data_IF_542432632017
#
_entry.id   IF_542432632017
#
_cell.length_a   1.000
_cell.length_b   1.000
_cell.length_c   1.000
_cell.angle_alpha   90.00
_cell.angle_beta   90.00
_cell.angle_gamma   90.00
#
_symmetry.space_group_name_H-M   'P 1'
#
loop_
_entity.id
_entity.type
_entity.pdbx_description
1 polymer ?
#
# COMPACT_ATOMS: atom_id res chain seq x y z
N UNK A 1 62.71 -49.92 -34.97
CA UNK A 1 63.67 -49.22 -35.57
C UNK A 1 63.57 -48.24 -36.06
N UNK A 2 64.08 -47.54 -36.43
CA UNK A 2 64.27 -45.87 -37.00
C UNK A 2 63.64 -45.79 -37.77
N UNK A 3 63.30 -44.60 -38.49
CA UNK A 3 63.18 -43.45 -39.28
C UNK A 3 62.11 -43.71 -40.28
N UNK A 4 61.11 -42.43 -40.20
CA UNK A 4 61.46 -40.91 -41.30
C UNK A 4 61.27 -41.17 -42.68
N UNK A 5 60.34 -40.35 -43.66
CA UNK A 5 59.75 -38.93 -43.17
C UNK A 5 59.73 -38.36 -44.88
N UNK A 6 58.95 -37.59 -44.50
CA UNK A 6 58.83 -36.42 -46.20
C UNK A 6 57.81 -36.35 -46.25
N UNK A 7 56.85 -35.03 -46.98
CA UNK A 7 55.95 -34.60 -47.56
C UNK A 7 56.07 -34.69 -48.76
N UNK A 8 54.91 -34.22 -50.03
CA UNK A 8 54.92 -33.15 -50.97
C UNK A 8 53.68 -32.55 -51.22
N UNK A 9 53.21 -31.74 -51.14
CA UNK A 9 52.01 -30.72 -51.47
C UNK A 9 52.06 -30.49 -53.08
N UNK A 10 50.51 -30.36 -54.03
CA UNK A 10 50.30 -29.47 -54.90
C UNK A 10 49.12 -29.88 -55.34
N UNK A 11 48.02 -29.67 -55.86
CA UNK A 11 47.46 -27.99 -56.43
C UNK A 11 46.00 -28.53 -56.68
N UNK A 12 45.22 -26.85 -57.00
CA UNK A 12 44.59 -26.82 -57.98
C UNK A 12 42.61 -26.61 -57.62
N UNK A 13 42.23 -24.93 -57.84
CA UNK A 13 41.29 -24.70 -58.42
C UNK A 13 40.11 -24.90 -58.28
N UNK A 14 39.38 -23.68 -57.59
CA UNK A 14 37.76 -23.45 -58.12
C UNK A 14 36.71 -24.07 -58.92
N UNK A 15 36.10 -23.60 -57.45
CA UNK A 15 34.46 -24.15 -58.06
C UNK A 15 33.45 -23.16 -56.98
N UNK A 16 32.91 -21.92 -57.71
CA UNK A 16 31.60 -21.63 -57.22
C UNK A 16 30.37 -22.38 -57.39
N UNK A 17 29.81 -22.59 -56.72
CA UNK A 17 28.41 -22.34 -57.08
C UNK A 17 26.81 -21.81 -56.58
N UNK A 18 26.35 -21.59 -57.35
CA UNK A 18 25.11 -20.71 -57.06
C UNK A 18 24.14 -21.80 -56.15
N UNK A 19 23.57 -21.45 -55.39
CA UNK A 19 22.49 -21.77 -54.78
C UNK A 19 21.26 -20.65 -54.29
N UNK A 20 20.19 -19.82 -55.22
CA UNK A 20 19.14 -19.62 -55.33
C UNK A 20 18.05 -20.61 -54.94
N UNK A 21 17.08 -20.50 -54.39
CA UNK A 21 15.77 -21.26 -54.02
C UNK A 21 15.63 -21.73 -53.45
N UNK A 22 15.78 -21.77 -52.15
CA UNK A 22 14.25 -22.48 -51.34
C UNK A 22 13.98 -21.19 -50.35
N UNK A 23 12.40 -19.96 -50.56
CA UNK A 23 12.04 -19.83 -49.89
C UNK A 23 11.43 -20.98 -49.16
N UNK A 24 11.21 -21.29 -47.92
CA UNK A 24 10.79 -22.10 -46.73
C UNK A 24 9.25 -20.96 -46.57
N UNK A 25 8.59 -20.96 -46.77
CA UNK A 25 7.21 -20.24 -45.81
C UNK A 25 7.14 -20.40 -44.31
N UNK A 26 7.91 -19.94 -43.84
CA UNK A 26 7.84 -19.70 -42.43
C UNK A 26 6.49 -19.58 -42.32
N UNK A 27 5.52 -20.68 -41.47
CA UNK A 27 4.41 -20.84 -41.14
C UNK A 27 4.34 -19.75 -39.99
N UNK A 28 3.56 -18.75 -39.85
CA UNK A 28 3.86 -17.51 -37.90
C UNK A 28 3.34 -19.14 -37.38
N UNK A 29 4.02 -18.94 -36.27
CA UNK A 29 3.17 -19.78 -34.73
C UNK A 29 1.75 -19.09 -34.68
N UNK A 30 1.00 -20.05 -34.06
CA UNK A 30 -0.22 -20.09 -34.22
C UNK A 30 -0.45 -18.85 -32.73
N UNK A 31 -1.08 -17.90 -33.30
CA UNK A 31 -1.50 -16.65 -32.50
C UNK A 31 -2.54 -17.32 -31.51
N UNK A 32 -2.12 -17.08 -30.21
CA UNK A 32 -2.33 -17.94 -29.08
C UNK A 32 -4.22 -17.32 -29.00
N UNK A 33 -5.12 -18.23 -29.08
CA UNK A 33 -6.48 -17.82 -29.21
C UNK A 33 -6.80 -16.80 -27.93
N UNK A 34 -7.25 -15.48 -28.67
CA UNK A 34 -7.71 -14.74 -27.71
C UNK A 34 -8.78 -14.86 -26.68
N UNK A 35 -8.47 -15.40 -25.55
CA UNK A 35 -8.93 -15.79 -24.39
C UNK A 35 -10.22 -13.88 -24.03
N UNK A 36 -11.49 -14.40 -24.49
CA UNK A 36 -12.33 -13.25 -24.39
C UNK A 36 -12.54 -12.91 -22.89
N UNK A 37 -11.33 -11.72 -22.83
CA UNK A 37 -11.16 -11.10 -21.34
C UNK A 37 -12.36 -10.35 -20.78
N UNK A 38 -12.67 -10.81 -19.09
CA UNK A 38 -13.68 -10.10 -19.05
C UNK A 38 -13.03 -8.76 -18.76
N UNK A 39 -13.94 -7.11 -19.02
CA UNK A 39 -13.71 -6.10 -19.02
C UNK A 39 -13.74 -6.20 -17.54
N UNK A 40 -12.34 -5.62 -17.01
CA UNK A 40 -12.32 -5.14 -16.00
C UNK A 40 -13.11 -3.98 -15.46
N UNK A 41 -13.73 -3.60 -13.93
CA UNK A 41 -14.52 -3.01 -14.03
C UNK A 41 -14.69 -2.04 -12.23
N UNK A 42 -14.28 -1.27 -12.24
CA UNK A 42 -14.16 -0.30 -11.01
C UNK A 42 -15.32 0.30 -10.78
N UNK A 43 -16.39 0.44 -10.05
CA UNK A 43 -17.53 1.36 -9.54
C UNK A 43 -16.92 2.77 -9.44
N UNK A 44 -17.46 3.80 -10.10
CA UNK A 44 -17.26 5.19 -9.78
C UNK A 44 -15.86 5.90 -9.96
N UNK A 45 -15.48 4.63 -10.80
CA UNK A 45 -13.57 5.24 -11.45
C UNK A 45 -13.85 5.71 -13.03
N UNK A 46 -13.03 6.26 -12.95
CA UNK A 46 -12.59 6.87 -14.72
C UNK A 46 -11.67 6.34 -15.13
N UNK A 47 -11.06 5.45 -16.05
CA UNK A 47 -10.21 5.05 -16.52
C UNK A 47 -9.38 5.52 -18.19
N UNK A 48 -8.13 5.97 -17.58
CA UNK A 48 -7.66 6.28 -19.85
C UNK A 48 -6.83 5.15 -19.72
N UNK A 49 -6.43 4.58 -20.71
CA UNK A 49 -5.54 3.43 -20.71
C UNK A 49 -4.18 4.52 -21.01
N UNK A 50 -3.21 3.56 -20.76
CA UNK A 50 -1.55 4.92 -21.14
C UNK A 50 -0.66 3.97 -21.47
N UNK A 51 -0.31 4.54 -22.30
CA UNK A 51 1.64 3.91 -23.04
C UNK A 51 2.49 4.24 -21.62
N UNK A 52 3.36 2.97 -21.92
CA UNK A 52 4.54 3.34 -20.83
C UNK A 52 5.53 4.58 -20.68
N UNK A 53 5.30 5.01 -21.86
CA UNK A 53 6.34 6.54 -22.33
C UNK A 53 5.18 7.42 -21.71
N UNK A 54 3.93 7.39 -21.44
CA UNK A 54 3.61 8.17 -20.50
C UNK A 54 3.19 8.65 -19.41
N UNK A 55 3.70 7.36 -18.64
CA UNK A 55 4.15 6.86 -16.98
C UNK A 55 4.97 7.66 -17.19
N UNK A 56 4.92 9.36 -16.64
CA UNK A 56 6.17 10.12 -15.86
C UNK A 56 7.30 9.65 -14.68
N UNK A 57 8.19 9.24 -14.86
CA UNK A 57 8.89 8.76 -13.88
C UNK A 57 9.17 7.17 -13.49
N UNK A 58 8.46 6.44 -15.00
CA UNK A 58 8.57 4.99 -14.96
C UNK A 58 9.84 4.52 -14.98
N UNK A 59 10.70 5.02 -16.03
CA UNK A 59 11.87 4.43 -16.42
C UNK A 59 12.79 5.13 -15.16
N UNK A 60 12.36 5.50 -14.25
CA UNK A 60 13.74 6.16 -12.94
C UNK A 60 13.61 5.06 -11.66
N UNK A 61 12.41 4.60 -11.61
CA UNK A 61 12.13 3.70 -10.62
C UNK A 61 12.86 2.61 -10.58
N UNK A 62 12.98 1.63 -8.90
CA UNK A 62 13.91 1.05 -8.77
C UNK A 62 12.73 -0.43 -8.66
N UNK A 63 12.76 -0.80 -10.30
CA UNK A 63 11.46 -1.92 -10.51
C UNK A 63 12.09 -3.52 -9.79
N UNK A 64 13.34 -3.61 -9.59
CA UNK A 64 13.95 -5.04 -8.64
C UNK A 64 13.15 -4.42 -7.10
N UNK A 65 13.46 -3.64 -6.55
CA UNK A 65 12.32 -3.60 -5.28
C UNK A 65 11.01 -3.85 -5.83
N UNK A 66 10.46 -3.33 -6.42
CA UNK A 66 8.78 -3.44 -7.02
C UNK A 66 8.73 -4.88 -6.67
N UNK A 67 9.26 -5.64 -7.44
CA UNK A 67 9.36 -7.13 -7.87
C UNK A 67 9.71 -7.78 -6.49
N UNK A 68 10.30 -7.06 -5.72
CA UNK A 68 10.60 -8.08 -4.69
C UNK A 68 9.17 -8.01 -3.85
N UNK A 69 8.65 -6.74 -3.44
CA UNK A 69 7.41 -6.45 -2.76
C UNK A 69 6.23 -7.42 -3.23
N UNK A 70 6.40 -7.93 -4.99
CA UNK A 70 5.51 -8.12 -5.70
C UNK A 70 5.35 -9.60 -5.38
N UNK A 71 6.47 -10.04 -5.58
CA UNK A 71 6.75 -11.83 -5.01
C UNK A 71 6.48 -11.86 -3.74
N UNK A 72 6.58 -11.47 -2.73
CA UNK A 72 5.60 -11.39 -1.10
C UNK A 72 4.54 -11.36 -1.32
N UNK A 73 3.53 -10.73 -2.10
CA UNK A 73 2.43 -11.08 -2.49
C UNK A 73 1.96 -12.05 -3.23
N UNK A 74 2.73 -12.53 -4.21
CA UNK A 74 2.89 -13.93 -4.99
C UNK A 74 2.65 -15.71 -4.22
N UNK A 75 3.08 -15.60 -3.18
CA UNK A 75 3.52 -16.35 -2.13
C UNK A 75 1.77 -16.91 -1.87
N UNK A 76 1.07 -16.00 -0.90
CA UNK A 76 -0.61 -16.58 -0.44
C UNK A 76 -1.34 -16.56 -2.24
N UNK A 77 -0.92 -15.94 -3.02
CA UNK A 77 -1.64 -15.98 -4.18
C UNK A 77 -1.54 -17.37 -4.81
N UNK A 78 -0.26 -17.84 -4.86
CA UNK A 78 -0.04 -19.55 -5.78
C UNK A 78 -0.55 -20.04 -5.13
N UNK A 79 -0.22 -19.92 -3.84
CA UNK A 79 -1.02 -21.27 -2.62
C UNK A 79 -2.81 -21.42 -2.65
N UNK A 80 -3.04 -20.10 -3.42
CA UNK A 80 -4.74 -20.27 -3.24
C UNK A 80 -4.91 -21.02 -4.39
N UNK A 81 -4.26 -21.67 -5.20
CA UNK A 81 -4.81 -22.35 -6.82
C UNK A 81 -5.42 -22.39 -7.68
N UNK A 82 -5.25 -22.44 -9.01
CA UNK A 82 -5.64 -21.94 -10.44
C UNK A 82 -7.54 -22.39 -9.87
N UNK A 83 -7.44 -23.42 -9.32
CA UNK A 83 -9.53 -23.92 -9.56
C UNK A 83 -9.86 -23.10 -8.56
N UNK A 84 -9.55 -22.39 -7.47
CA UNK A 84 -9.83 -21.70 -6.51
C UNK A 84 -10.39 -19.65 -7.18
N UNK A 85 -9.59 -19.38 -8.04
CA UNK A 85 -9.55 -18.14 -8.66
C UNK A 85 -10.37 -18.25 -10.37
N UNK A 86 -10.87 -19.41 -10.67
CA UNK A 86 -11.92 -19.43 -11.77
C UNK A 86 -12.75 -19.00 -11.11
N UNK A 87 -13.37 -17.85 -11.70
CA UNK A 87 -14.42 -17.17 -11.43
C UNK A 87 -14.18 -15.71 -10.66
N UNK A 88 -13.08 -15.64 -10.26
CA UNK A 88 -12.48 -14.24 -10.32
C UNK A 88 -11.33 -13.31 -11.00
N UNK A 89 -11.63 -12.98 -12.17
CA UNK A 89 -11.09 -13.36 -13.59
C UNK A 89 -9.17 -12.34 -13.06
N UNK A 90 -9.57 -11.70 -12.29
CA UNK A 90 -8.76 -10.76 -11.99
C UNK A 90 -7.30 -11.30 -10.84
N UNK A 91 -8.08 -12.49 -10.08
CA UNK A 91 -7.14 -13.25 -9.33
C UNK A 91 -6.48 -13.94 -10.18
N UNK A 92 -7.11 -14.84 -11.23
CA UNK A 92 -6.73 -15.32 -11.66
C UNK A 92 -5.53 -15.01 -12.76
N UNK A 93 -5.68 -14.03 -13.38
CA UNK A 93 -4.71 -13.17 -13.86
C UNK A 93 -3.32 -12.64 -13.13
N UNK A 94 -3.45 -12.41 -12.01
CA UNK A 94 -2.17 -12.41 -10.57
C UNK A 94 -1.88 -13.48 -10.75
N UNK A 95 -2.41 -14.55 -10.47
CA UNK A 95 -1.69 -16.24 -10.39
C UNK A 95 -1.02 -16.23 -11.40
N UNK A 96 -1.96 -15.98 -12.39
CA UNK A 96 -1.09 -16.72 -14.06
C UNK A 96 0.22 -15.39 -13.76
N UNK A 97 0.29 -14.13 -13.71
CA UNK A 97 1.77 -13.44 -13.73
C UNK A 97 2.25 -13.66 -12.66
N UNK A 98 1.76 -14.39 -11.29
CA UNK A 98 3.13 -14.98 -10.30
C UNK A 98 3.93 -16.13 -10.92
N UNK A 99 3.14 -16.79 -11.29
CA UNK A 99 3.81 -18.10 -11.91
C UNK A 99 5.00 -17.45 -12.74
N UNK A 100 4.55 -16.29 -14.07
CA UNK A 100 5.95 -15.70 -14.59
C UNK A 100 6.97 -15.28 -13.92
N UNK A 101 6.41 -14.18 -12.92
CA UNK A 101 7.51 -13.58 -12.19
C UNK A 101 8.23 -14.66 -11.44
N UNK A 102 7.94 -16.06 -10.71
CA UNK A 102 8.44 -16.99 -9.92
C UNK A 102 9.58 -17.62 -11.33
N UNK A 103 9.03 -18.09 -12.32
CA UNK A 103 9.85 -18.83 -13.17
C UNK A 103 11.28 -17.63 -14.36
N UNK A 104 11.03 -16.52 -14.21
CA UNK A 104 12.02 -15.42 -14.84
C UNK A 104 12.95 -15.14 -13.87
N UNK A 105 13.05 -15.73 -12.61
CA UNK A 105 13.83 -15.30 -11.78
C UNK A 105 15.41 -15.83 -12.08
N UNK A 106 16.54 -15.18 -11.37
CA UNK A 106 16.69 -13.90 -11.11
C UNK A 106 16.47 -12.77 -12.01
N UNK A 107 16.08 -11.48 -11.62
CA UNK A 107 15.84 -10.27 -12.57
C UNK A 107 16.67 -9.08 -11.72
N UNK A 108 17.11 -8.41 -12.72
CA UNK A 108 18.05 -7.09 -11.99
C UNK A 108 16.76 -6.27 -12.73
N UNK A 109 17.34 -4.90 -12.44
CA UNK A 109 16.41 -3.94 -12.65
C UNK A 109 15.49 -3.74 -13.38
N UNK A 110 16.40 -3.92 -15.05
CA UNK A 110 16.08 -3.78 -15.92
C UNK A 110 15.26 -4.73 -16.39
N UNK A 111 15.80 -6.05 -15.86
CA UNK A 111 14.66 -7.26 -15.99
C UNK A 111 13.46 -7.65 -15.62
N UNK A 112 13.23 -6.80 -14.69
CA UNK A 112 12.33 -6.42 -13.38
C UNK A 112 10.99 -5.47 -14.24
N UNK A 113 11.60 -4.27 -14.34
CA UNK A 113 10.78 -3.15 -15.56
C UNK A 113 10.23 -3.92 -17.11
N UNK A 114 11.26 -5.00 -17.59
CA UNK A 114 10.59 -5.06 -18.85
C UNK A 114 9.72 -6.55 -18.68
N UNK A 115 9.99 -7.02 -17.44
CA UNK A 115 8.97 -8.01 -16.85
C UNK A 115 7.55 -7.61 -16.89
N UNK A 116 7.61 -6.36 -15.74
CA UNK A 116 5.98 -6.00 -15.68
C UNK A 116 5.30 -4.58 -16.98
N UNK A 117 6.40 -4.56 -18.01
CA UNK A 117 5.60 -3.65 -19.60
C UNK A 117 5.65 -4.77 -20.18
N UNK A 118 5.99 -5.98 -19.59
CA UNK A 118 5.56 -7.66 -21.10
C UNK A 118 4.03 -8.02 -20.61
N UNK A 119 3.96 -8.05 -18.99
CA UNK A 119 2.78 -8.58 -18.22
C UNK A 119 2.04 -7.83 -18.20
N UNK A 120 2.30 -6.60 -17.87
CA UNK A 120 0.38 -5.74 -17.51
C UNK A 120 0.49 -4.52 -18.62
N UNK A 121 -0.56 -3.69 -18.98
CA UNK A 121 -0.98 -2.39 -19.32
C UNK A 121 -1.43 -1.27 -18.47
N UNK A 122 -0.44 -0.23 -18.61
CA UNK A 122 -0.76 0.43 -17.43
C UNK A 122 -2.18 1.30 -17.70
N UNK A 123 -3.05 1.68 -16.76
CA UNK A 123 -4.47 2.69 -16.51
C UNK A 123 -4.15 3.37 -15.66
N UNK A 124 -4.41 5.10 -15.93
CA UNK A 124 -4.90 5.77 -15.07
C UNK A 124 -6.40 5.32 -14.48
N UNK A 125 -6.39 5.68 -13.27
CA UNK A 125 -7.69 5.65 -12.24
C UNK A 125 -7.79 6.65 -11.46
N UNK A 126 -8.85 7.19 -11.57
CA UNK A 126 -9.16 8.35 -10.89
C UNK A 126 -11.14 8.25 -10.71
N UNK A 127 -11.26 8.78 -9.20
CA UNK A 127 -12.62 8.68 -8.81
C UNK A 127 -13.86 9.61 -9.96
N UNK A 128 -14.75 9.50 -10.80
CA UNK A 128 -15.55 10.21 -11.75
C UNK A 128 -15.71 11.82 -11.20
N UNK A 129 -15.35 12.40 -12.23
CA UNK A 129 -15.25 13.66 -12.09
C UNK A 129 -14.38 14.86 -11.35
N UNK A 130 -13.25 13.13 -10.99
CA UNK A 130 -12.01 13.97 -10.82
C UNK A 130 -10.69 13.82 -11.29
N UNK A 131 -9.81 14.02 -11.58
CA UNK A 131 -8.05 13.42 -12.12
C UNK A 131 -7.28 12.60 -11.38
N UNK A 132 -7.56 13.33 -10.03
CA UNK A 132 -6.13 12.45 -9.63
C UNK A 132 -6.66 11.44 -8.22
N UNK A 133 -5.89 10.43 -7.98
CA UNK A 133 -5.96 10.23 -6.35
C UNK A 133 -5.77 10.67 -5.55
N UNK A 134 -5.95 10.05 -4.16
CA UNK A 134 -5.76 11.08 -3.28
C UNK A 134 -5.09 10.05 -2.03
N UNK A 135 -3.72 10.80 -1.41
CA UNK A 135 -2.88 9.67 -0.78
C UNK A 135 -2.60 10.22 0.34
N UNK A 136 -2.55 9.27 1.19
CA UNK A 136 -1.83 9.93 2.58
C UNK A 136 -0.80 8.62 2.97
N UNK A 137 -0.17 8.76 4.39
CA UNK A 137 0.95 7.71 4.55
C UNK A 137 0.51 6.75 5.92
N UNK A 138 0.95 6.00 6.52
CA UNK A 138 1.25 5.19 7.34
C UNK A 138 1.94 4.44 7.78
N UNK A 139 1.87 4.32 9.19
CA UNK A 139 3.07 3.41 9.59
C UNK A 139 3.03 2.42 10.86
N UNK A 140 4.13 1.92 11.37
CA UNK A 140 4.14 1.20 13.18
C UNK A 140 5.08 1.57 13.75
N UNK A 141 3.65 2.49 14.63
CA UNK A 141 4.46 3.24 15.74
C UNK A 141 5.22 2.42 16.73
N UNK A 142 6.10 3.02 17.78
CA UNK A 142 6.91 2.37 18.82
C UNK A 142 6.58 3.55 19.92
N UNK A 143 6.15 2.49 20.55
CA UNK A 143 5.28 3.41 22.11
C UNK A 143 6.11 2.61 23.72
N UNK A 144 5.91 3.04 24.70
CA UNK A 144 5.77 3.10 25.34
C UNK A 144 4.81 2.03 26.48
N UNK A 145 5.08 0.57 27.08
CA UNK A 145 4.50 0.13 27.93
C UNK A 145 4.47 -1.20 29.01
N UNK A 146 3.63 -1.48 29.42
CA UNK A 146 3.93 -2.75 30.31
C UNK A 146 3.06 -3.52 30.17
N UNK A 147 3.80 -4.71 30.68
CA UNK A 147 2.72 -6.36 30.59
C UNK A 147 1.50 -5.72 31.84
N UNK A 148 1.89 -5.25 32.95
CA UNK A 148 0.59 -5.17 34.22
C UNK A 148 0.57 -3.67 33.99
N UNK A 149 -0.72 -3.41 34.85
CA UNK A 149 -0.79 -1.79 34.88
C UNK A 149 -0.36 -1.72 36.29
N UNK A 150 -0.41 0.09 36.06
CA UNK A 150 0.82 0.86 37.11
C UNK A 150 -0.21 2.20 37.15
N UNK A 151 -0.09 3.09 38.00
CA UNK A 151 -0.18 4.24 38.15
C UNK A 151 0.40 5.36 36.73
N UNK A 152 1.12 4.10 36.16
CA UNK A 152 2.23 4.94 34.92
C UNK A 152 1.59 4.15 33.74
N UNK A 153 1.10 2.99 33.85
CA UNK A 153 0.52 2.22 32.56
C UNK A 153 -1.12 1.94 32.93
N UNK A 154 -2.20 2.79 32.27
CA UNK A 154 -3.27 2.84 32.91
C UNK A 154 -3.68 2.22 31.65
N UNK A 155 -3.60 2.16 29.86
CA UNK A 155 -4.54 1.89 29.13
C UNK A 155 -3.98 0.43 28.82
N UNK A 156 -5.14 0.04 28.37
CA UNK A 156 -4.85 -1.08 27.77
C UNK A 156 -4.92 -1.67 26.58
N UNK A 157 -3.86 -2.03 25.79
CA UNK A 157 -4.30 -2.88 24.54
C UNK A 157 -4.74 -3.82 24.67
N UNK A 158 -5.86 -4.67 24.27
CA UNK A 158 -7.35 -5.80 24.14
C UNK A 158 -6.72 -6.68 22.72
N UNK A 159 -6.42 -8.03 23.42
CA UNK A 159 -6.88 -9.19 23.04
C UNK A 159 -8.15 -9.09 22.20
N UNK A 160 -8.30 -10.12 20.96
CA UNK A 160 -9.55 -9.64 20.61
C UNK A 160 -10.47 -10.72 21.28
N UNK A 161 -11.51 -10.43 22.07
CA UNK A 161 -12.68 -10.92 22.74
C UNK A 161 -13.27 -12.34 21.99
N UNK A 162 -13.26 -13.23 22.96
CA UNK A 162 -13.91 -14.59 22.48
C UNK A 162 -15.35 -14.69 22.07
N UNK A 163 -15.55 -14.65 21.39
CA UNK A 163 -17.07 -15.00 20.48
C UNK A 163 -17.42 -14.12 20.12
N UNK A 164 -16.39 -12.52 19.43
CA UNK A 164 -16.64 -11.67 18.85
C UNK A 164 -16.62 -11.91 17.09
N UNK A 165 -18.25 -12.08 17.02
CA UNK A 165 -18.73 -12.26 15.45
C UNK A 165 -18.99 -10.97 14.82
N UNK A 166 -18.37 -10.32 14.40
CA UNK A 166 -18.16 -9.09 13.62
C UNK A 166 -18.43 -9.35 12.51
N UNK A 167 -19.90 -9.37 11.76
CA UNK A 167 -19.57 -9.47 10.13
C UNK A 167 -19.41 -11.20 9.45
N UNK A 168 -19.47 -12.28 10.32
CA UNK A 168 -19.66 -13.70 9.83
C UNK A 168 -21.42 -13.54 9.70
N UNK A 169 -21.15 -14.34 8.15
CA UNK A 169 -22.49 -14.66 7.65
C UNK A 169 -22.49 -15.97 8.34
N UNK A 170 -23.21 -15.88 9.72
CA UNK A 170 -23.79 -17.15 10.51
C UNK A 170 -24.66 -18.17 9.13
N UNK A 171 -24.53 -18.81 8.47
CA UNK A 171 -25.65 -19.98 7.97
C UNK A 171 -26.27 -20.41 9.64
N UNK A 172 -27.76 -20.49 9.55
CA UNK A 172 -28.16 -21.02 10.48
C UNK A 172 -28.36 -22.05 9.97
N UNK A 173 -28.79 -22.86 10.75
CA UNK A 173 -29.92 -24.46 10.05
C UNK A 173 -31.21 -24.50 10.05
N UNK A 174 -31.52 -23.14 10.29
CA UNK A 174 -32.94 -22.33 10.08
C UNK A 174 -32.85 -22.50 8.66
N UNK A 175 -34.10 -23.37 7.77
CA UNK A 175 -34.50 -23.43 6.50
C UNK A 175 -36.11 -22.19 6.81
N UNK A 176 -35.71 -21.16 5.90
CA UNK A 176 -36.92 -20.10 5.53
C UNK A 176 -38.01 -20.72 4.66
N UNK A 177 -38.88 -19.94 4.96
CA UNK A 177 -40.53 -20.71 4.35
C UNK A 177 -40.12 -20.97 3.00
N UNK A 178 -38.60 -20.99 1.81
CA UNK A 178 -38.46 -21.56 0.38
C UNK A 178 -37.28 -22.09 0.31
N UNK A 179 -36.52 -22.69 1.91
CA UNK A 179 -34.99 -23.83 1.83
C UNK A 179 -34.14 -22.55 1.44
N UNK A 180 -34.15 -21.53 1.55
CA UNK A 180 -33.22 -20.28 1.45
C UNK A 180 -32.61 -20.25 3.07
N UNK A 181 -31.15 -20.38 3.24
CA UNK A 181 -30.76 -20.26 4.82
C UNK A 181 -31.17 -18.99 5.45
N UNK A 182 -31.30 -18.72 6.38
CA UNK A 182 -31.48 -17.21 7.12
C UNK A 182 -29.89 -16.86 7.45
N UNK A 183 -29.81 -15.81 7.17
CA UNK A 183 -28.46 -14.81 7.10
C UNK A 183 -28.92 -14.39 8.34
N UNK A 184 -28.52 -14.52 10.02
CA UNK A 184 -28.50 -13.58 10.55
C UNK A 184 -26.83 -12.95 10.92
N UNK A 185 -27.09 -11.37 10.35
CA UNK A 185 -26.13 -10.30 10.51
C UNK A 185 -26.22 -10.10 12.33
N UNK A 186 -24.81 -10.46 12.68
CA UNK A 186 -24.71 -10.08 14.44
C UNK A 186 -24.16 -8.92 14.11
N UNK A 187 -25.08 -7.94 14.99
CA UNK A 187 -25.06 -6.16 14.88
C UNK A 187 -23.43 -5.83 15.61
N UNK A 188 -23.01 -4.81 15.57
CA UNK A 188 -21.99 -4.53 16.10
C UNK A 188 -21.79 -5.00 17.81
N UNK A 189 -20.17 -4.54 17.89
CA UNK A 189 -19.86 -4.91 19.33
C UNK A 189 -19.96 -3.89 20.35
N UNK A 190 -19.33 -3.73 21.27
CA UNK A 190 -19.34 -2.86 22.19
C UNK A 190 -18.36 -1.84 21.40
N UNK A 191 -18.92 -0.67 21.52
CA UNK A 191 -18.37 0.76 20.80
C UNK A 191 -17.29 0.98 22.15
N UNK A 192 -16.46 1.89 20.71
CA UNK A 192 -14.70 2.31 22.11
C UNK A 192 -15.22 2.87 22.97
N UNK A 193 -16.51 3.78 23.54
CA UNK A 193 -16.82 4.52 24.76
C UNK A 193 -17.24 3.41 25.74
N UNK A 194 -17.70 2.14 25.62
CA UNK A 194 -18.29 1.32 26.27
C UNK A 194 -17.02 0.60 26.48
N UNK A 195 -16.31 0.28 25.68
CA UNK A 195 -14.67 -0.68 26.02
C UNK A 195 -13.69 0.24 26.98
N UNK A 196 -13.42 1.42 26.89
CA UNK A 196 -13.11 2.51 27.40
C UNK A 196 -13.58 2.67 28.63
N UNK A 197 -14.97 2.93 28.85
CA UNK A 197 -15.66 2.61 30.49
C UNK A 197 -15.50 1.33 30.79
N UNK A 198 -14.81 0.66 30.54
CA UNK A 198 -14.64 -1.04 31.13
C UNK A 198 -15.67 -1.87 31.02
N UNK A 199 -16.03 -2.39 29.92
CA UNK A 199 -17.65 -2.85 29.31
C UNK A 199 -16.85 -3.78 29.16
N UNK A 200 -15.40 -4.57 29.01
CA UNK A 200 -14.24 -6.01 28.86
C UNK A 200 -12.90 -5.45 29.97
N UNK A 201 -13.56 -5.20 31.05
CA UNK A 201 -11.93 -5.04 31.59
C UNK A 201 -12.17 -6.10 32.55
N UNK A 202 -11.20 -6.42 33.20
CA UNK A 202 -10.67 -7.81 34.17
C UNK A 202 -11.66 -8.93 33.66
N UNK A 203 -11.36 -9.53 32.28
CA UNK A 203 -11.18 -10.99 31.55
C UNK A 203 -10.28 -11.28 30.88
N UNK A 204 -9.48 -10.68 31.49
CA UNK A 204 -7.88 -11.42 31.13
C UNK A 204 -8.00 -11.42 29.61
N UNK A 205 -8.13 -10.05 28.74
CA UNK A 205 -8.32 -9.99 27.69
C UNK A 205 -6.89 -8.56 27.28
N UNK A 206 -6.17 -8.20 28.34
CA UNK A 206 -5.78 -6.88 28.24
C UNK A 206 -4.14 -7.66 28.08
N UNK A 207 -3.43 -7.47 27.28
CA UNK A 207 -1.73 -7.80 25.94
C UNK A 207 -0.69 -7.15 27.10
N UNK A 208 -1.20 -5.64 27.20
CA UNK A 208 0.02 -4.68 27.27
C UNK A 208 -0.82 -3.42 27.99
N UNK A 209 -0.14 -2.60 28.71
CA UNK A 209 -0.80 -1.34 29.32
C UNK A 209 0.20 0.12 28.86
N UNK A 210 0.04 0.81 28.08
CA UNK A 210 0.14 2.23 27.83
C UNK A 210 0.20 3.12 28.37
N UNK A 211 1.13 3.80 28.85
CA UNK A 211 1.33 5.69 29.50
C UNK A 211 0.15 6.33 29.08
N UNK A 212 0.13 6.77 27.48
CA UNK A 212 -1.21 7.50 27.02
C UNK A 212 -2.66 6.59 26.03
N UNK A 213 -3.60 6.99 26.36
CA UNK A 213 -4.66 6.44 25.61
C UNK A 213 -4.83 7.16 24.46
N UNK A 214 -4.12 8.40 23.99
CA UNK A 214 -3.77 9.04 22.83
C UNK A 214 -2.91 7.78 21.57
N UNK A 215 -1.79 7.51 22.39
CA UNK A 215 -1.20 6.57 21.77
C UNK A 215 -1.49 4.78 21.60
N UNK A 216 -2.53 4.66 22.85
CA UNK A 216 -3.37 3.48 22.08
C UNK A 216 -4.36 3.76 21.13
N UNK A 217 -5.10 5.14 20.92
CA UNK A 217 -5.80 5.41 19.82
C UNK A 217 -4.79 5.08 18.52
N UNK A 218 -3.67 6.17 18.48
CA UNK A 218 -3.17 5.80 17.06
C UNK A 218 -2.55 4.46 17.00
N UNK A 219 -2.14 3.68 17.83
CA UNK A 219 -2.06 2.60 17.47
C UNK A 219 -2.97 1.29 16.64
N UNK A 220 -4.50 1.75 17.15
CA UNK A 220 -5.23 1.05 16.81
C UNK A 220 -6.05 2.02 15.03
N UNK A 221 -5.83 3.22 14.87
CA UNK A 221 -5.45 3.70 13.45
C UNK A 221 -5.22 3.08 12.59
N UNK A 222 -3.19 3.27 13.08
CA UNK A 222 -2.09 2.12 12.12
C UNK A 222 -2.30 1.14 11.83
N UNK A 223 -3.07 0.03 13.24
CA UNK A 223 -3.40 -1.44 12.94
C UNK A 223 -2.35 -2.17 13.14
N UNK A 224 -1.18 -2.02 13.66
CA UNK A 224 0.46 -2.05 14.24
C UNK A 224 0.91 -1.59 15.34
N UNK A 225 1.47 -1.67 15.79
CA UNK A 225 2.76 -1.18 17.43
C UNK A 225 3.87 -2.02 17.93
N UNK A 226 4.62 -1.60 17.71
CA UNK A 226 5.35 -1.80 18.71
C UNK A 226 5.79 -1.30 20.04
N UNK A 227 5.87 -2.35 21.11
CA UNK A 227 6.01 -1.85 22.27
C UNK A 227 6.92 -1.93 23.45
N UNK A 228 7.55 -0.94 23.61
CA UNK A 228 9.04 -1.05 24.16
C UNK A 228 8.28 -1.24 25.49
N UNK A 229 9.26 -2.57 26.00
CA UNK A 229 8.70 -2.68 28.04
C UNK A 229 10.04 -1.88 28.54
N UNK A 230 9.73 -1.50 30.07
CA UNK A 230 11.05 -1.04 30.81
C UNK A 230 12.15 -1.70 30.91
N UNK A 231 11.95 -3.30 30.58
CA UNK A 231 13.46 -3.97 30.35
C UNK A 231 14.06 -3.59 29.16
N UNK A 232 13.73 -2.91 28.83
CA UNK A 232 13.83 -2.85 27.02
C UNK A 232 13.79 -3.78 25.64
N UNK A 233 12.76 -4.64 26.21
CA UNK A 233 12.39 -5.69 24.97
C UNK A 233 11.18 -4.98 24.41
N UNK A 234 10.32 -5.51 23.08
CA UNK A 234 10.23 -5.19 22.19
C UNK A 234 8.79 -6.16 22.09
N UNK A 235 7.91 -5.68 22.41
CA UNK A 235 6.48 -6.77 21.97
C UNK A 235 5.83 -5.78 20.53
N UNK A 236 5.64 -6.70 20.11
CA UNK A 236 5.05 -6.54 18.30
C UNK A 236 3.51 -6.82 18.62
N UNK A 237 2.87 -6.29 17.92
CA UNK A 237 1.29 -5.94 18.13
C UNK A 237 0.87 -5.69 16.51
N UNK A 238 -0.06 -7.00 16.22
CA UNK A 238 -0.79 -6.36 14.86
C UNK A 238 -2.29 -7.06 14.87
N UNK A 239 -3.17 -5.74 14.35
CA UNK A 239 -4.29 -6.37 13.83
C UNK A 239 -4.88 -7.83 13.75
N UNK A 240 -5.76 -8.40 15.34
CA UNK A 240 -6.46 -9.63 14.53
C UNK A 240 -8.18 -8.88 14.30
N UNK A 241 -8.23 -8.20 14.93
CA UNK A 241 -10.19 -8.10 14.33
C UNK A 241 -10.64 -6.23 14.77
N UNK A 242 -11.87 -6.19 14.42
CA UNK A 242 -12.35 -4.80 14.82
C UNK A 242 -13.48 -5.23 15.55
N UNK A 243 -14.58 -3.76 16.13
CA UNK A 243 -15.80 -4.17 17.10
C UNK A 243 -16.97 -4.31 15.98
N UNK A 244 -16.55 -3.94 14.75
CA UNK A 244 -17.84 -3.85 13.41
C UNK A 244 -18.56 -2.02 13.36
N UNK A 245 -17.85 -1.26 14.46
CA UNK A 245 -18.19 0.08 14.06
C UNK A 245 -17.41 0.81 12.85
N UNK A 246 -18.34 1.62 12.10
CA UNK A 246 -17.66 2.32 11.05
C UNK A 246 -16.69 3.75 11.52
N UNK A 247 -15.20 3.31 10.65
CA UNK A 247 -14.42 4.74 11.25
C UNK A 247 -14.49 5.81 11.02
N UNK A 248 -14.70 6.84 12.15
CA UNK A 248 -14.80 8.36 11.90
C UNK A 248 -13.84 8.98 12.31
N UNK A 249 -13.45 9.82 11.31
CA UNK A 249 -12.34 10.83 11.47
C UNK A 249 -12.13 12.04 12.23
N UNK A 250 -11.73 11.64 13.46
CA UNK A 250 -11.92 12.68 14.65
C UNK A 250 -11.88 13.66 13.98
N UNK A 251 -10.22 14.31 13.23
CA UNK A 251 -9.93 15.54 13.02
C UNK A 251 -11.16 16.24 12.13
N UNK A 252 -11.76 15.93 11.95
CA UNK A 252 -13.59 16.60 11.16
C UNK A 252 -13.89 17.48 11.75
N UNK A 253 -14.45 16.65 13.54
CA UNK A 253 -14.92 17.87 14.60
C UNK A 253 -13.77 18.91 15.08
N UNK A 254 -12.78 18.74 14.98
CA UNK A 254 -11.96 19.76 15.06
C UNK A 254 -11.73 21.20 14.39
N UNK A 255 -12.48 20.17 12.64
CA UNK A 255 -12.45 21.67 11.64
C UNK A 255 -13.68 22.39 12.09
N UNK A 256 -15.15 21.64 12.02
CA UNK A 256 -16.46 21.84 12.29
C UNK A 256 -16.22 22.60 13.53
N UNK A 257 -15.54 22.42 14.73
CA UNK A 257 -15.35 23.16 15.90
C UNK A 257 -14.95 24.99 15.86
N UNK A 258 -14.04 24.72 14.51
CA UNK A 258 -12.90 26.39 14.24
C UNK A 258 -11.67 26.12 15.16
N UNK A 259 -11.20 24.90 15.04
CA UNK A 259 -10.15 24.92 15.79
C UNK A 259 -8.74 24.62 14.51
N UNK A 260 -9.44 23.97 13.50
CA UNK A 260 -7.99 24.38 12.44
C UNK A 260 -8.68 24.60 11.45
N UNK A 261 -8.39 24.83 10.20
CA UNK A 261 -8.46 24.54 9.17
C UNK A 261 -8.61 23.28 8.17
N UNK A 262 -8.90 22.85 6.73
CA UNK A 262 -8.66 21.92 6.48
C UNK A 262 -7.25 21.72 6.19
N UNK A 263 -6.41 22.98 5.49
CA UNK A 263 -5.07 22.79 5.49
C UNK A 263 -4.57 22.60 6.54
N UNK A 264 -4.53 23.08 7.50
CA UNK A 264 -3.69 23.33 8.76
C UNK A 264 -3.89 21.63 9.41
N UNK A 265 -5.31 21.10 9.18
CA UNK A 265 -5.03 19.69 10.49
C UNK A 265 -4.27 18.71 9.71
N UNK A 266 -3.75 18.16 11.10
CA UNK A 266 -2.70 16.99 10.62
C UNK A 266 -2.99 15.77 11.36
N UNK A 267 -1.81 14.88 11.38
CA UNK A 267 -1.86 13.83 12.68
C UNK A 267 -1.15 14.22 13.73
N UNK A 268 -0.19 15.02 13.48
CA UNK A 268 0.72 15.38 14.36
C UNK A 268 -0.17 16.53 15.40
N UNK A 269 -1.00 17.78 14.71
CA UNK A 269 -1.69 18.57 15.18
C UNK A 269 -2.91 17.90 16.16
N UNK A 270 -3.45 16.85 15.65
CA UNK A 270 -4.75 16.43 16.55
C UNK A 270 -4.43 15.68 17.45
N UNK A 271 -2.69 15.03 17.11
CA UNK A 271 -2.22 14.35 19.13
C UNK A 271 -2.18 15.57 19.90
N UNK A 272 -1.24 16.73 19.45
CA UNK A 272 -0.79 17.88 20.35
C UNK A 272 -2.22 18.04 20.80
N UNK A 273 -2.74 18.53 20.67
CA UNK A 273 -4.31 18.74 20.24
C UNK A 273 -5.16 17.91 21.64
N UNK A 274 -4.83 16.81 21.65
CA UNK A 274 -5.81 15.93 22.63
C UNK A 274 -4.59 15.62 23.80
N UNK A 275 -3.44 15.64 23.75
CA UNK A 275 -2.39 15.89 25.00
C UNK A 275 -2.48 17.20 25.48
N UNK A 276 -2.84 18.20 24.74
CA UNK A 276 -2.38 19.05 25.73
C UNK A 276 -4.12 19.94 26.36
N UNK A 277 -5.26 19.08 25.56
CA UNK A 277 -6.78 18.74 26.58
C UNK A 277 -7.30 17.57 26.95
N UNK A 278 -6.75 16.80 27.96
CA UNK A 278 -6.97 15.40 28.31
C UNK A 278 -8.62 14.88 27.86
N UNK A 279 -9.26 16.16 28.84
CA UNK A 279 -10.94 15.23 28.74
C UNK A 279 -12.00 15.44 27.30
N UNK A 280 -11.67 16.81 26.69
CA UNK A 280 -11.79 17.62 25.25
C UNK A 280 -10.95 15.95 24.70
N UNK A 281 -10.31 15.70 24.66
CA UNK A 281 -9.36 14.94 24.17
C UNK A 281 -9.81 13.12 23.76
N UNK A 282 -10.33 13.27 25.42
CA UNK A 282 -11.02 11.48 25.80
C UNK A 282 -12.46 11.97 25.10
N UNK A 283 -13.56 12.81 24.68
CA UNK A 283 -14.32 12.85 23.77
C UNK A 283 -14.31 12.57 22.75
N UNK A 284 -13.58 13.92 22.45
CA UNK A 284 -12.75 13.19 20.62
C UNK A 284 -12.53 12.27 19.99
N UNK A 285 -11.77 11.30 20.72
CA UNK A 285 -11.50 9.73 20.26
C UNK A 285 -13.37 9.20 20.29
N UNK A 286 -13.70 9.40 21.40
CA UNK A 286 -14.74 8.71 21.87
C UNK A 286 -15.75 8.91 20.58
N UNK A 287 -15.84 9.80 19.39
CA UNK A 287 -16.73 10.01 17.94
C UNK A 287 -16.48 8.77 17.59
N UNK A 288 -14.90 8.73 17.34
CA UNK A 288 -14.64 7.19 16.91
C UNK A 288 -15.03 6.26 17.36
N UNK A 289 -16.82 4.98 17.10
CA UNK A 289 -16.62 4.22 17.40
C UNK A 289 -16.08 3.44 17.58
N UNK A 290 -15.50 3.38 15.92
CA UNK A 290 -14.64 1.47 15.80
C UNK A 290 -13.72 1.93 17.08
N UNK A 291 -13.43 0.43 17.14
CA UNK A 291 -12.05 -0.14 18.04
C UNK A 291 -11.38 -1.25 17.81
N UNK A 292 -10.22 -1.61 17.74
CA UNK A 292 -9.30 -2.39 16.79
C UNK A 292 -8.66 -3.25 18.37
N UNK A 293 -8.72 -4.68 18.11
CA UNK A 293 -8.23 -5.44 18.70
C UNK A 293 -6.70 -6.06 18.24
N UNK A 294 -5.91 -6.34 18.58
CA UNK A 294 -4.79 -6.79 18.37
C UNK A 294 -4.50 -8.29 18.93
N UNK A 295 -3.12 -8.68 17.77
CA UNK A 295 -2.38 -10.13 18.49
C UNK A 295 -1.00 -10.05 18.81
N UNK A 296 -0.48 -10.55 19.60
CA UNK A 296 1.01 -10.62 19.84
C UNK A 296 1.40 -11.42 18.56
N UNK A 297 3.04 -10.89 17.77
CA UNK A 297 3.60 -11.78 16.42
C UNK A 297 4.84 -12.07 17.33
N UNK A 298 5.33 -13.15 16.33
CA UNK A 298 6.89 -13.70 16.48
C UNK A 298 7.90 -12.89 15.75
N UNK A 299 7.25 -11.59 15.62
CA UNK A 299 8.03 -10.93 14.14
C UNK A 299 9.40 -10.78 14.86
N UNK A 300 10.61 -10.47 14.26
CA UNK A 300 12.18 -9.71 15.04
C UNK A 300 11.97 -8.41 14.88
N UNK A 301 13.04 -7.96 15.55
CA UNK A 301 12.71 -6.60 15.75
C UNK A 301 13.18 -5.73 14.21
N UNK A 302 13.61 -6.21 13.03
CA UNK A 302 13.94 -5.62 12.00
C UNK A 302 12.57 -6.21 10.50
N UNK A 303 11.81 -6.91 11.05
CA UNK A 303 10.76 -6.96 10.12
C UNK A 303 9.29 -6.35 9.80
N UNK A 304 8.63 -6.16 9.28
CA UNK A 304 7.90 -5.63 8.75
C UNK A 304 6.51 -6.19 9.66
N UNK A 305 5.14 -5.45 9.78
CA UNK A 305 4.35 -5.94 10.35
C UNK A 305 3.27 -6.53 8.74
N UNK A 306 2.98 -7.69 9.38
CA UNK A 306 1.70 -8.40 7.93
C UNK A 306 0.63 -7.51 7.87
N UNK A 307 0.41 -7.30 6.92
CA UNK A 307 -1.01 -6.39 5.75
C UNK A 307 -2.14 -7.14 6.26
N UNK A 308 -3.22 -6.47 5.63
CA UNK A 308 -4.29 -7.31 5.68
C UNK A 308 -4.24 -8.42 4.33
N UNK A 309 -3.46 -7.98 3.58
CA UNK A 309 -3.18 -9.54 2.42
C UNK A 309 -2.72 -10.74 3.30
N UNK A 310 -1.92 -10.70 5.04
CA UNK A 310 -1.30 -11.38 5.44
C UNK A 310 0.25 -12.07 5.16
N UNK A 311 0.61 -11.01 4.63
CA UNK A 311 2.06 -10.55 3.93
C UNK A 311 2.81 -9.80 4.77
N UNK A 312 4.23 -9.76 5.06
CA UNK A 312 4.93 -8.42 5.76
C UNK A 312 4.63 -7.30 4.55
N UNK A 313 4.62 -6.38 5.02
CA UNK A 313 4.72 -4.79 4.00
C UNK A 313 6.39 -5.17 4.41
N UNK A 314 6.33 -3.58 2.98
CA UNK A 314 8.02 -2.98 2.48
C UNK A 314 7.67 -1.56 2.39
N UNK A 315 8.44 -0.72 2.95
CA UNK A 315 8.44 0.62 3.37
C UNK A 315 8.40 1.45 1.69
N UNK A 316 7.35 1.95 1.34
CA UNK A 316 7.89 2.97 0.34
C UNK A 316 7.12 1.85 -0.97
N UNK A 317 6.99 1.09 -0.99
CA UNK A 317 6.74 -0.42 -1.71
C UNK A 317 5.11 -1.22 -1.86
N UNK A 318 4.02 -0.94 -0.30
CA UNK A 318 3.29 -1.32 0.29
C UNK A 318 2.51 0.03 0.22
N UNK A 319 1.33 -0.59 -0.27
CA UNK A 319 -0.20 0.66 -0.07
C UNK A 319 -1.29 -0.23 0.66
N UNK A 320 -1.89 0.34 1.49
CA UNK A 320 -3.55 0.14 2.07
C UNK A 320 -4.75 0.82 0.58
N UNK A 321 -5.17 0.02 0.11
CA UNK A 321 -6.55 -0.03 -0.41
C UNK A 321 -7.81 -0.27 -0.48
N UNK A 322 -8.31 0.68 -0.99
CA UNK A 322 -10.38 -0.13 -0.83
C UNK A 322 -10.49 -1.54 -1.37
N UNK A 323 -10.61 -2.54 -0.33
CA UNK A 323 -10.59 -4.08 -0.37
C UNK A 323 -11.90 -4.12 -1.22
N UNK A 324 -12.97 -3.73 -1.28
CA UNK A 324 -13.91 -3.57 -1.92
C UNK A 324 -13.67 -3.73 -3.52
N UNK A 325 -13.13 -2.31 -3.61
CA UNK A 325 -12.42 -2.26 -5.45
C UNK A 325 -11.55 -3.18 -6.24
N UNK A 326 -10.40 -3.11 -5.06
CA UNK A 326 -9.33 -3.44 -5.54
C UNK A 326 -8.78 -4.73 -4.97
N UNK A 327 -8.12 -6.14 -5.76
CA UNK A 327 -7.60 -7.19 -4.60
C UNK A 327 -6.04 -6.84 -4.59
N UNK A 328 -5.44 -7.79 -3.55
CA UNK A 328 -4.19 -7.72 -2.80
C UNK A 328 -3.41 -8.34 -4.09
N UNK A 329 -1.96 -8.00 -3.81
CA UNK A 329 -1.22 -8.01 -5.05
C UNK A 329 -1.37 -7.06 -6.37
N UNK A 330 -2.78 -6.60 -6.33
CA UNK A 330 -2.20 -5.28 -7.38
C UNK A 330 -1.54 -4.44 -7.59
N UNK A 331 -1.02 -3.88 -8.36
CA UNK A 331 0.41 -3.04 -8.92
C UNK A 331 0.12 -1.65 -9.19
N UNK A 332 0.72 -0.77 -8.60
CA UNK A 332 0.10 0.69 -8.83
C UNK A 332 1.00 1.23 -8.60
N UNK A 333 1.61 2.27 -9.74
CA UNK A 333 2.43 3.39 -9.85
C UNK A 333 1.75 5.06 -9.69
N UNK A 334 2.55 5.11 -8.59
CA UNK A 334 1.93 7.27 -8.47
C UNK A 334 2.75 7.72 -7.92
N UNK A 335 2.77 8.73 -8.71
CA UNK A 335 2.73 10.03 -9.10
C UNK A 335 2.10 11.30 -8.36
N UNK A 336 3.14 11.86 -7.55
CA UNK A 336 2.58 12.47 -6.37
C UNK A 336 3.90 13.05 -6.01
N UNK A 337 3.67 14.84 -5.69
CA UNK A 337 4.70 15.39 -4.19
C UNK A 337 4.28 15.40 -3.38
N UNK A 338 5.29 14.81 -2.74
CA UNK A 338 5.28 14.43 -1.21
C UNK A 338 5.85 15.34 -0.30
N UNK A 339 5.60 15.79 1.20
CA UNK A 339 6.36 16.61 1.98
C UNK A 339 7.27 15.40 2.46
N UNK A 340 8.42 14.85 2.14
CA UNK A 340 9.39 14.11 2.20
C UNK A 340 10.63 14.65 3.28
N UNK A 341 11.06 15.84 2.02
CA UNK A 341 12.30 16.56 2.40
C UNK A 341 11.97 17.63 3.37
N UNK A 342 10.98 18.11 3.26
CA UNK A 342 10.36 19.41 3.67
C UNK A 342 8.96 19.44 4.03
N UNK A 343 8.28 20.23 4.85
CA UNK A 343 6.83 20.36 4.96
C UNK A 343 5.97 20.88 3.64
N UNK A 344 6.34 21.57 2.78
CA UNK A 344 6.06 21.19 1.82
C UNK A 344 6.01 20.46 0.48
N UNK A 345 5.12 19.95 -0.78
CA UNK A 345 4.68 18.97 -1.04
C UNK A 345 5.88 18.98 -2.63
N UNK A 346 6.88 18.85 -2.44
CA UNK A 346 7.75 19.50 -3.37
C UNK A 346 8.73 18.18 -4.06
N UNK A 347 8.95 17.13 -2.93
CA UNK A 347 9.84 15.49 -3.36
C UNK A 347 8.63 15.13 -4.22
N UNK A 348 9.57 14.68 -5.53
CA UNK A 348 8.48 14.31 -6.37
C UNK A 348 8.96 12.11 -5.69
N UNK A 349 7.60 11.57 -5.73
CA UNK A 349 7.63 10.38 -5.17
C UNK A 349 6.88 9.84 -6.73
N UNK A 350 7.65 8.84 -7.22
CA UNK A 350 7.29 8.11 -8.09
C UNK A 350 7.69 6.89 -8.13
N UNK A 351 6.73 5.88 -7.78
CA UNK A 351 7.16 4.74 -7.29
C UNK A 351 5.88 3.03 -8.08
N UNK A 352 6.51 2.52 -8.18
CA UNK A 352 5.33 1.08 -8.25
C UNK A 352 5.29 0.96 -7.09
N UNK A 353 4.36 0.13 -6.81
CA UNK A 353 3.95 -0.22 -5.42
C UNK A 353 2.74 -1.26 -5.33
N UNK A 354 2.53 -1.73 -4.28
CA UNK A 354 1.84 -3.58 -4.46
C UNK A 354 0.64 -3.39 -3.13
N UNK A 355 -0.45 -3.33 -3.82
CA UNK A 355 -1.73 -3.18 -2.51
C UNK A 355 -1.78 -4.30 -1.64
N UNK A 356 -1.02 -4.31 -0.39
CA UNK A 356 -0.68 -5.20 0.63
C UNK A 356 -2.00 -5.53 2.02
N UNK A 357 -2.49 -4.26 2.02
CA UNK A 357 -3.01 -3.68 3.06
C UNK A 357 -4.21 -2.74 3.05
N UNK A 358 -5.28 -3.00 3.84
CA UNK A 358 -6.43 -2.02 3.45
C UNK A 358 -6.72 -1.13 5.08
N UNK A 359 -7.43 -0.53 4.67
CA UNK A 359 -7.68 0.24 6.16
C UNK A 359 -9.15 0.39 5.97
N UNK A 360 -9.69 0.81 7.29
CA UNK A 360 -11.04 1.42 7.42
C UNK A 360 -11.60 2.71 6.67
N UNK A 361 -10.47 3.54 7.12
CA UNK A 361 -10.57 5.19 6.13
C UNK A 361 -10.34 5.45 4.32
N UNK A 362 -9.93 4.13 4.43
CA UNK A 362 -8.82 3.76 2.77
C UNK A 362 -10.45 3.39 1.88
N UNK A 363 -11.20 4.17 1.48
CA UNK A 363 -12.40 4.07 0.72
C UNK A 363 -12.40 5.11 -0.59
N UNK A 364 -12.70 4.45 -2.14
CA UNK A 364 -12.82 5.02 -3.24
C UNK A 364 -11.37 4.13 -4.18
N UNK A 365 -12.12 4.54 -5.58
CA UNK A 365 -11.43 3.47 -6.90
C UNK A 365 -9.76 4.32 -6.58
N UNK A 366 -8.97 5.65 -6.70
CA UNK A 366 -7.87 6.17 -6.35
C UNK A 366 -7.41 6.59 -5.00
N UNK A 367 -7.93 5.72 -3.82
CA UNK A 367 -7.35 6.52 -2.47
C UNK A 367 -6.30 5.25 -2.33
N UNK A 368 -5.40 5.87 -1.56
CA UNK A 368 -4.38 4.82 -1.54
C UNK A 368 -3.40 5.21 0.19
N UNK A 369 -3.34 4.15 1.01
CA UNK A 369 -2.34 5.06 2.07
C UNK A 369 -0.56 4.12 1.76
N UNK A 370 0.20 4.71 2.25
CA UNK A 370 1.11 4.57 1.40
C UNK A 370 2.16 4.27 3.35
N UNK A 371 2.33 3.08 3.49
CA UNK A 371 3.29 2.44 4.34
C UNK A 371 4.90 2.97 4.23
N UNK A 372 5.33 3.81 4.96
CA UNK A 372 6.55 3.97 5.50
C UNK A 372 7.91 3.21 6.39
N UNK A 373 6.84 2.70 7.38
CA UNK A 373 7.83 1.36 7.60
C UNK A 373 7.19 1.49 9.06
N UNK A 374 8.64 1.86 10.47
CA UNK A 374 8.65 1.88 11.50
C UNK A 374 9.36 3.44 12.04
N UNK A 375 8.82 3.54 13.10
CA UNK A 375 9.44 4.69 14.45
C UNK A 375 9.28 6.18 13.87
N UNK A 376 9.82 7.08 14.56
CA UNK A 376 9.22 8.29 14.53
C UNK A 376 9.70 9.13 13.03
N UNK A 377 10.74 8.76 12.34
CA UNK A 377 11.06 9.25 10.79
C UNK A 377 9.87 8.98 9.87
N UNK A 378 9.20 7.44 9.68
CA UNK A 378 7.91 7.09 9.21
C UNK A 378 6.78 8.19 9.84
N UNK A 379 6.96 8.18 11.13
CA UNK A 379 5.49 9.23 11.83
C UNK A 379 5.64 10.45 11.40
N UNK A 380 6.32 11.03 11.37
CA UNK A 380 6.93 12.51 10.52
C UNK A 380 6.30 12.53 9.44
N UNK A 381 6.85 11.60 8.58
CA UNK A 381 6.50 11.84 7.17
C UNK A 381 5.07 11.14 6.77
N UNK A 382 4.62 10.58 7.06
CA UNK A 382 3.37 9.45 7.17
C UNK A 382 2.30 10.57 7.58
N UNK A 383 2.61 11.26 8.58
CA UNK A 383 1.33 12.52 9.52
C UNK A 383 1.07 13.92 8.60
N UNK A 384 2.43 14.15 7.74
CA UNK A 384 2.04 15.18 7.20
C UNK A 384 1.52 14.55 5.18
N UNK A 385 1.51 13.40 4.61
CA UNK A 385 1.17 13.06 3.40
C UNK A 385 -0.50 13.18 3.59
N UNK A 386 -0.55 14.22 2.33
CA UNK A 386 -2.23 14.74 2.38
C UNK A 386 -2.17 14.96 0.87
N UNK A 387 -2.09 14.50 -0.38
CA UNK A 387 -1.55 14.62 -1.39
C UNK A 387 -2.64 14.17 -2.59
N UNK A 388 -2.77 14.93 -3.12
CA UNK A 388 -3.30 14.65 -4.85
C UNK A 388 -2.31 14.08 -5.71
N UNK A 389 -2.41 13.00 -6.32
CA UNK A 389 -1.45 12.87 -7.81
C UNK A 389 -2.11 12.01 -8.78
N UNK A 390 -1.39 11.36 -9.48
CA UNK A 390 -2.02 10.34 -10.75
C UNK A 390 -1.83 9.03 -10.34
N UNK A 391 -2.27 7.76 -9.86
CA UNK A 391 -2.53 6.60 -9.65
C UNK A 391 -2.74 5.98 -10.51
N UNK A 392 -1.78 4.85 -11.19
CA UNK A 392 -1.47 4.15 -12.49
C UNK A 392 -1.76 2.50 -11.91
N UNK A 393 -2.64 2.00 -12.61
CA UNK A 393 -3.21 0.51 -12.18
C UNK A 393 -2.32 -0.01 -13.36
N UNK A 394 -1.37 -1.28 -13.15
CA UNK A 394 -1.03 -1.98 -13.58
C UNK A 394 -1.77 -2.99 -13.81
N UNK A 395 -2.64 -3.20 -14.70
CA UNK A 395 -4.10 -4.56 -15.08
C UNK A 395 -2.88 -5.65 -16.22
N UNK A 396 -2.79 -6.94 -15.39
CA UNK A 396 -2.36 -7.69 -16.40
C UNK A 396 -2.80 -8.03 -17.35
N UNK A 397 -2.39 -8.34 -18.38
CA UNK A 397 -2.10 -8.82 -19.95
C UNK A 397 -3.71 -9.63 -20.10
N UNK A 398 -3.94 -10.48 -19.10
CA UNK A 398 -4.74 -11.54 -19.56
C UNK A 398 -6.32 -10.49 -19.64
N UNK A 399 -6.40 -9.76 -18.59
CA UNK A 399 -7.55 -8.71 -18.99
C UNK A 399 -7.93 -7.88 -19.78
N UNK A 400 -8.99 -7.42 -20.64
CA UNK A 400 -8.98 -6.66 -21.23
C UNK A 400 -9.24 -5.03 -20.97
N UNK A 401 -8.45 -4.40 -20.67
CA UNK A 401 -9.21 -2.72 -20.32
C UNK A 401 -9.73 -1.95 -21.33
N UNK A 402 -9.33 -2.43 -22.71
CA UNK A 402 -10.30 -1.95 -24.01
C UNK A 402 -11.39 -1.97 -23.97
N UNK A 403 -12.63 -2.60 -23.25
CA UNK A 403 -14.36 -2.42 -22.96
C UNK A 403 -14.01 -1.20 -21.82
N UNK A 404 -13.30 -0.26 -21.79
CA UNK A 404 -13.11 1.23 -20.73
C UNK A 404 -13.61 2.32 -21.09
N UNK A 405 -13.61 2.42 -22.52
CA UNK A 405 -13.72 3.89 -22.71
C UNK A 405 -14.62 3.89 -23.26
N UNK A 406 -15.58 3.57 -23.06
CA UNK A 406 -17.14 3.74 -23.26
C UNK A 406 -17.75 4.61 -21.96
N UNK A 407 -16.92 4.96 -20.88
CA UNK A 407 -17.28 5.99 -19.82
C UNK A 407 -16.29 7.18 -19.88
N UNK A 408 -16.88 8.01 -19.19
CA UNK A 408 -16.56 9.52 -19.78
C UNK A 408 -15.33 10.17 -19.28
N UNK A 409 -14.45 10.70 -20.45
CA UNK A 409 -13.15 10.91 -20.38
C UNK A 409 -12.49 11.97 -19.08
N UNK A 410 -11.73 11.79 -18.13
CA UNK A 410 -11.31 12.36 -17.38
C UNK A 410 -11.50 13.32 -17.64
N UNK A 411 -11.83 14.76 -16.80
CA UNK A 411 -11.57 16.00 -16.80
C UNK A 411 -10.82 16.77 -17.00
N UNK A 412 -10.86 17.85 -17.66
CA UNK A 412 -9.53 18.94 -18.34
C UNK A 412 -8.98 18.90 -16.73
N UNK A 413 -7.25 19.15 -16.78
CA UNK A 413 -6.49 20.02 -16.13
C UNK A 413 -7.10 20.75 -15.60
N UNK A 414 -7.27 21.04 -14.12
CA UNK A 414 -7.85 22.07 -13.09
C UNK A 414 -7.15 23.12 -13.65
N UNK A 415 -7.72 24.71 -14.26
CA UNK A 415 -6.67 25.63 -14.10
C UNK A 415 -5.66 26.01 -13.29
N UNK A 416 -4.83 26.59 -13.73
CA UNK A 416 -3.31 26.35 -12.71
C UNK A 416 -3.83 27.60 -11.47
N UNK A 417 -4.66 28.73 -11.85
CA UNK A 417 -5.38 29.86 -11.19
C UNK A 417 -6.63 28.71 -9.89
N UNK A 418 -6.95 27.68 -10.16
CA UNK A 418 -7.52 27.04 -9.15
C UNK A 418 -6.85 26.01 -8.81
N UNK A 419 -5.39 25.24 -8.74
CA UNK A 419 -4.75 24.45 -8.20
C UNK A 419 -4.47 24.70 -6.93
N UNK A 420 -4.29 25.73 -6.45
CA UNK A 420 -3.93 26.50 -4.84
C UNK A 420 -3.93 27.99 -5.14
N UNK A 421 -4.89 28.08 -4.08
CA UNK A 421 -4.70 29.77 -3.53
C UNK A 421 -3.74 29.65 -3.03
N UNK A 422 -2.43 30.59 -3.76
CA UNK A 422 -1.37 31.04 -2.95
C UNK A 422 -1.70 31.84 -1.72
N UNK A 423 -1.06 31.53 -0.82
CA UNK A 423 -1.24 33.00 0.08
C UNK A 423 -0.65 34.16 -0.29
N UNK A 424 -1.41 35.34 0.01
CA UNK A 424 -1.10 36.39 -0.33
C UNK A 424 0.50 37.41 -0.09
N UNK A 425 1.65 37.28 -1.05
CA UNK A 425 2.83 37.83 -1.06
C UNK A 425 2.65 38.72 0.10
N UNK A 426 2.88 38.27 1.43
CA UNK A 426 3.41 39.77 2.23
C UNK A 426 4.82 40.88 2.05
N UNK A 427 4.81 41.49 2.15
CA UNK A 427 5.80 42.70 1.61
C UNK A 427 7.20 42.48 1.87
N UNK A 428 8.03 42.05 1.53
CA UNK A 428 9.62 42.15 2.09
C UNK A 428 9.61 43.44 2.72
N UNK A 429 10.31 42.65 4.11
CA UNK A 429 11.20 43.48 4.70
C UNK A 429 12.64 43.41 3.98
N UNK A 430 13.41 44.48 4.46
CA UNK A 430 14.91 45.05 3.70
C UNK A 430 15.63 44.25 4.05
N UNK A 431 17.04 43.96 3.31
CA UNK A 431 18.10 42.75 3.41
C UNK A 431 18.73 43.29 4.71
N UNK A 432 18.98 42.39 5.58
CA UNK A 432 20.19 42.18 6.59
C UNK A 432 21.41 41.72 5.98
N UNK A 433 22.70 41.73 6.14
CA UNK A 433 23.73 41.56 5.27
C UNK A 433 23.78 40.42 6.48
N UNK A 434 24.11 38.88 5.72
CA UNK A 434 25.23 37.93 6.91
C UNK A 434 25.80 37.63 5.88
N UNK A 435 26.92 36.88 6.35
CA UNK A 435 28.58 36.65 5.15
C UNK A 435 28.16 35.29 4.85
N UNK A 436 28.94 35.64 3.40
CA UNK A 436 29.24 34.10 2.78
C UNK A 436 29.43 33.18 3.27
N UNK A 437 29.29 31.47 3.31
CA UNK A 437 29.30 30.31 3.73
C UNK A 437 29.39 29.41 2.47
N UNK A 438 30.35 27.94 2.07
CA UNK A 438 30.71 27.53 1.12
C UNK A 438 29.24 26.72 0.53
N UNK A 439 29.35 26.72 -0.68
CA UNK A 439 28.24 25.56 -1.78
C UNK A 439 29.13 24.88 -1.37
N UNK A 440 29.13 23.82 -0.39
CA UNK A 440 29.30 21.95 -0.55
C UNK A 440 28.37 21.34 0.23
N UNK A 441 27.62 20.69 0.22
CA UNK A 441 26.41 19.74 0.47
C UNK A 441 25.34 19.85 1.04
N UNK A 442 24.44 19.44 -0.61
CA UNK A 442 23.29 19.01 -0.42
C UNK A 442 23.18 17.20 -0.50
N UNK A 443 23.48 16.88 0.67
CA UNK A 443 23.06 15.66 0.92
C UNK A 443 21.55 15.43 1.06
N UNK A 444 21.15 15.53 0.41
CA UNK A 444 19.08 15.16 0.68
C UNK A 444 19.07 13.46 1.78
N UNK A 445 18.49 14.34 2.69
CA UNK A 445 17.89 12.80 3.59
C UNK A 445 17.32 11.32 3.10
N UNK A 446 17.89 10.21 3.56
CA UNK A 446 17.32 9.25 1.98
C UNK A 446 15.91 8.54 2.77
N UNK A 447 14.77 8.28 2.43
CA UNK A 447 13.66 7.25 2.90
C UNK A 447 14.36 6.24 3.77
N UNK A 448 13.58 5.91 4.45
CA UNK A 448 14.67 4.84 5.15
C UNK A 448 14.65 3.39 4.21
N UNK A 449 15.74 3.16 3.69
CA UNK A 449 16.05 1.78 2.86
C UNK A 449 15.52 0.26 3.26
N UNK A 450 14.83 -0.28 2.33
CA UNK A 450 14.26 -1.59 2.43
C UNK A 450 16.01 -2.39 3.44
N UNK A 451 15.96 -2.91 4.55
CA UNK A 451 16.97 -3.57 4.92
C UNK A 451 17.18 -5.06 4.00
N UNK A 452 17.85 -5.30 3.94
CA UNK A 452 18.52 -6.17 2.80
C UNK A 452 17.83 -7.59 3.66
N UNK A 453 17.27 -8.47 3.24
CA UNK A 453 16.98 -9.66 3.65
C UNK A 453 17.82 -10.78 3.60
N UNK A 454 18.56 -11.21 5.00
CA UNK A 454 19.60 -12.16 4.94
C UNK A 454 19.05 -13.23 4.82
N UNK A 455 19.53 -14.11 4.06
CA UNK A 455 19.04 -15.25 3.73
C UNK A 455 19.90 -15.98 5.08
N UNK A 456 18.90 -16.92 5.92
CA UNK A 456 19.34 -18.04 6.18
C UNK A 456 18.87 -19.59 5.52
#
# INVERSE_FOLDING_TARGET
MFRRFIAAALVLAAAWPLAAEAAKKRKAAPRAPAHKADPLKIPNAAMDLLTWDSVEGWRADFHSEALGAFLVSCRPILQGGKARHNGHALLGALHDVCGRAIAALPLDDTGARTFFEKNFRPVRLAPVGERDGFFTGYYEPIVDGARYPSDVYTTPLYRRPPGLLVSRLRHTKAKGKFGKRVVKRTGAYYDRTQIEDGAIAGRGLEIVYLKDPVDAFFAQIQGSVRVRLENGAIIRLNYDAQNGHPYTAVGRFLIERGIYTREEISMQKIREWMEANPEEGRALRRENKSYVFFRETDLDHHEDPPGAQGVALTPGRSIAVDRKLHTYGMLFFIDALLPIASEKPDTPFRRLMVAQDTGGAIVGPARADIYLGAGEEAARAAGRFKQFGQFVMLVPNELDPGRLQKQVPLPLPRPASLQSARAPESEKPAPVAVAAADPSASAGVPLPKARPSRKR
#
